data_IF_663815293860
#
_entry.id   IF_663815293860
#
_cell.length_a   1.000
_cell.length_b   1.000
_cell.length_c   1.000
_cell.angle_alpha   90.00
_cell.angle_beta   90.00
_cell.angle_gamma   90.00
#
_symmetry.space_group_name_H-M   'P 1'
#
loop_
_entity.id
_entity.type
_entity.pdbx_description
1 polymer ?
#
# COMPACT_ATOMS: atom_id res chain seq x y z
N UNK A 1 5.81 -6.88 19.03
CA UNK A 1 6.60 -6.55 17.80
C UNK A 1 5.36 -5.31 17.32
N UNK A 2 6.08 -4.47 16.11
CA UNK A 2 5.37 -3.12 15.61
C UNK A 2 5.11 -3.58 14.14
N UNK A 3 3.95 -3.38 13.80
CA UNK A 3 2.70 -3.53 12.55
C UNK A 3 2.31 -2.39 12.12
N UNK A 4 3.22 -1.64 11.16
CA UNK A 4 2.54 -0.57 10.52
C UNK A 4 1.98 -0.67 9.32
N UNK A 5 0.70 -0.38 9.22
CA UNK A 5 0.16 -0.74 7.82
C UNK A 5 -0.23 1.09 7.28
N UNK A 6 -0.10 0.92 5.76
CA UNK A 6 -0.14 1.93 5.26
C UNK A 6 -0.82 2.09 4.28
N UNK A 7 -2.16 3.11 3.61
CA UNK A 7 -2.60 3.48 2.49
C UNK A 7 -2.17 4.83 2.54
N UNK A 8 -1.28 5.05 1.60
CA UNK A 8 -0.37 6.25 0.91
C UNK A 8 -1.44 7.00 0.65
N UNK A 9 -2.55 6.40 -0.27
CA UNK A 9 -3.26 7.43 -1.47
C UNK A 9 -4.47 7.17 -0.98
N UNK A 10 -5.08 6.98 0.44
CA UNK A 10 -6.17 7.29 0.72
C UNK A 10 -7.44 6.23 -0.01
N UNK A 11 -6.73 5.59 -0.69
CA UNK A 11 -8.07 4.61 -1.90
C UNK A 11 -9.14 3.84 -1.33
N UNK A 12 -8.77 3.38 0.03
CA UNK A 12 -10.03 2.61 0.50
C UNK A 12 -10.56 2.54 2.05
N UNK A 13 -10.60 3.78 2.22
CA UNK A 13 -10.74 4.31 3.85
C UNK A 13 -11.80 3.58 4.67
N UNK A 14 -12.66 3.51 4.20
CA UNK A 14 -13.84 2.21 3.88
C UNK A 14 -13.25 0.96 4.48
N UNK A 15 -12.82 0.38 3.88
CA UNK A 15 -11.99 -1.25 4.09
C UNK A 15 -10.62 -0.74 5.17
N UNK A 16 -10.13 -0.01 5.38
CA UNK A 16 -8.49 0.44 5.71
C UNK A 16 -8.95 0.53 7.57
N UNK A 17 -9.88 1.01 7.68
CA UNK A 17 -10.90 0.87 9.27
C UNK A 17 -11.28 -0.34 9.82
N UNK A 18 -12.04 -0.92 9.05
CA UNK A 18 -12.96 -2.20 9.49
C UNK A 18 -11.55 -3.33 9.77
N UNK A 19 -10.65 -3.18 8.78
CA UNK A 19 -9.54 -4.24 8.41
C UNK A 19 -8.39 -4.02 10.16
N UNK A 20 -8.32 -2.95 10.37
CA UNK A 20 -7.66 -2.63 11.21
C UNK A 20 -8.58 -3.09 12.99
N UNK A 21 -9.46 -2.83 12.83
CA UNK A 21 -10.60 -2.64 13.85
C UNK A 21 -10.73 -4.34 13.99
N UNK A 22 -10.66 -5.00 13.39
CA UNK A 22 -10.43 -6.35 13.13
C UNK A 22 -9.38 -6.91 13.38
N UNK A 23 -8.02 -6.15 12.75
CA UNK A 23 -6.65 -7.36 13.40
C UNK A 23 -6.17 -6.73 14.85
N UNK A 24 -6.94 -5.58 15.17
CA UNK A 24 -6.82 -5.26 16.67
C UNK A 24 -7.17 -5.83 17.56
N UNK A 25 -7.99 -6.77 17.48
CA UNK A 25 -8.48 -7.85 18.32
C UNK A 25 -7.49 -8.97 18.09
N UNK A 26 -6.96 -9.28 17.35
CA UNK A 26 -6.64 -10.50 16.91
C UNK A 26 -4.97 -10.11 17.33
N UNK A 27 -4.34 -9.25 16.85
CA UNK A 27 -3.15 -9.30 16.75
C UNK A 27 -2.11 -9.18 18.00
N UNK A 28 -2.84 -8.34 18.86
CA UNK A 28 -2.39 -8.31 20.52
C UNK A 28 -2.05 -9.87 21.26
N UNK A 29 -1.25 -10.06 22.26
CA UNK A 29 -0.64 -8.72 22.49
C UNK A 29 0.95 -9.01 21.84
N UNK A 30 1.26 -9.73 20.87
CA UNK A 30 2.34 -10.08 19.63
C UNK A 30 2.55 -8.82 18.89
N UNK A 31 1.61 -8.46 18.87
CA UNK A 31 2.05 -7.05 17.30
C UNK A 31 0.87 -5.66 18.07
N UNK A 32 2.03 -4.67 17.67
CA UNK A 32 0.82 -3.44 18.17
C UNK A 32 0.74 -2.68 16.65
N UNK A 33 -0.16 -2.62 16.02
CA UNK A 33 -0.94 -2.30 15.02
C UNK A 33 -0.74 -0.34 14.98
N UNK A 34 -0.37 -0.15 13.80
CA UNK A 34 -0.40 1.32 13.67
C UNK A 34 -0.75 1.70 12.59
N UNK A 35 -1.58 2.44 11.79
CA UNK A 35 -2.34 2.84 10.56
C UNK A 35 -2.00 3.89 10.23
N UNK A 36 -1.24 4.26 8.89
CA UNK A 36 -1.17 5.51 8.61
C UNK A 36 -2.09 6.11 6.97
N UNK A 37 -2.77 6.80 7.20
CA UNK A 37 -3.75 6.97 6.18
C UNK A 37 -4.08 8.72 5.91
N UNK A 38 -4.59 9.18 5.02
CA UNK A 38 -4.71 10.61 4.32
C UNK A 38 -6.23 11.03 5.16
N UNK A 39 -6.91 9.61 4.88
CA UNK A 39 -8.07 10.24 5.60
C UNK A 39 -8.63 10.13 6.75
N UNK A 40 -7.58 9.43 8.36
CA UNK A 40 -7.88 8.87 8.96
C UNK A 40 -8.17 9.86 9.96
N UNK A 41 -8.88 10.21 11.65
CA UNK A 41 -9.55 10.70 11.85
C UNK A 41 -8.95 10.22 13.40
N UNK A 42 -7.76 10.16 14.49
CA UNK A 42 -7.71 9.33 15.52
C UNK A 42 -8.81 9.21 16.94
N UNK A 43 -9.94 10.04 16.35
CA UNK A 43 -10.74 10.64 17.00
C UNK A 43 -11.81 9.51 17.39
N UNK A 44 -12.14 8.79 15.97
CA UNK A 44 -13.22 7.71 15.29
C UNK A 44 -12.81 6.90 15.17
N UNK A 45 -11.78 6.14 15.99
CA UNK A 45 -10.69 4.75 16.40
C UNK A 45 -10.23 4.60 17.17
N UNK A 46 -10.65 3.37 17.71
CA UNK A 46 -10.27 2.69 18.55
C UNK A 46 -8.40 1.70 18.88
N UNK A 47 -7.95 1.81 17.62
CA UNK A 47 -6.71 1.42 17.24
C UNK A 47 -5.59 2.93 17.52
N UNK A 48 -4.37 2.81 17.05
CA UNK A 48 -3.26 3.88 17.09
C UNK A 48 -3.41 3.92 15.28
N UNK A 49 -3.53 5.18 14.93
CA UNK A 49 -3.29 5.59 13.56
C UNK A 49 -2.91 7.12 13.59
N UNK A 50 -1.92 7.56 12.81
CA UNK A 50 -1.39 8.48 11.83
C UNK A 50 -1.62 8.96 10.51
N UNK A 51 -2.27 10.31 10.62
CA UNK A 51 -2.69 10.94 9.21
C UNK A 51 -1.29 11.16 8.53
N UNK A 52 -1.41 10.96 6.98
CA UNK A 52 -0.74 10.74 6.21
C UNK A 52 -1.11 12.54 5.57
N UNK A 53 -0.14 13.01 4.89
CA UNK A 53 -0.58 14.49 3.77
C UNK A 53 -1.93 14.13 2.67
N UNK A 54 -2.84 14.71 2.95
CA UNK A 54 -4.49 15.15 1.63
C UNK A 54 -4.22 16.69 1.59
N UNK A 55 -3.43 17.31 0.44
CA UNK A 55 -3.41 18.36 -0.11
C UNK A 55 -4.95 18.55 -0.82
N UNK A 56 -5.32 17.63 -1.50
CA UNK A 56 -6.98 18.36 -2.29
C UNK A 56 -8.06 17.47 -1.62
N UNK A 57 -8.81 18.55 -1.38
CA UNK A 57 -10.03 18.21 -1.07
C UNK A 57 -10.81 16.81 -1.79
N UNK A 58 -11.61 15.94 -1.09
CA UNK A 58 -11.87 15.26 -1.91
C UNK A 58 -13.03 15.42 -2.53
N UNK A 59 -13.45 16.02 -2.78
CA UNK A 59 -14.32 16.42 -4.48
C UNK A 59 -13.27 16.98 -5.14
N UNK A 60 -12.42 17.13 -5.38
CA UNK A 60 -10.82 17.25 -6.35
C UNK A 60 -10.00 16.21 -6.84
N UNK A 61 -9.90 15.13 -5.98
CA UNK A 61 -9.21 13.95 -6.11
C UNK A 61 -9.88 13.14 -7.04
N UNK A 62 -11.15 13.70 -7.55
CA UNK A 62 -11.82 12.71 -8.99
C UNK A 62 -11.59 13.31 -9.66
N UNK A 63 -10.87 14.35 -10.21
CA UNK A 63 -10.83 15.41 -11.04
C UNK A 63 -10.07 15.08 -11.82
N UNK A 64 -9.90 15.03 -13.37
CA UNK A 64 -9.53 14.34 -14.91
C UNK A 64 -8.32 15.41 -14.93
N UNK A 65 -8.48 16.73 -14.60
CA UNK A 65 -8.30 17.84 -15.32
C UNK A 65 -6.21 17.76 -14.46
N UNK A 66 -5.14 18.11 -15.39
CA UNK A 66 -3.77 18.48 -15.21
C UNK A 66 -3.73 18.37 -13.88
N UNK A 67 -3.71 19.89 -13.86
CA UNK A 67 -2.96 20.46 -12.22
C UNK A 67 -3.50 19.41 -11.39
N UNK A 68 -5.08 18.71 -11.05
CA UNK A 68 -4.97 18.22 -9.96
C UNK A 68 -4.64 16.73 -10.04
N UNK A 69 -4.23 16.21 -11.16
CA UNK A 69 -3.92 14.76 -11.26
C UNK A 69 -2.00 15.11 -10.95
N UNK A 70 -1.57 16.51 -10.97
CA UNK A 70 -0.27 16.54 -11.13
C UNK A 70 0.08 16.84 -8.85
N UNK A 71 -0.97 17.48 -8.62
CA UNK A 71 -1.02 17.77 -6.89
C UNK A 71 -1.17 15.87 -6.68
N UNK A 72 -2.31 15.72 -7.12
CA UNK A 72 -2.48 13.99 -6.00
C UNK A 72 -1.53 13.16 -6.05
N UNK A 73 -0.14 13.32 -7.69
CA UNK A 73 0.98 12.63 -7.71
C UNK A 73 1.99 12.90 -6.85
N UNK A 74 2.38 14.31 -6.56
CA UNK A 74 2.87 14.92 -5.65
C UNK A 74 2.59 14.67 -4.04
N UNK A 75 0.92 14.66 -4.08
CA UNK A 75 0.70 13.82 -2.47
C UNK A 75 1.10 12.61 -2.10
N UNK A 76 1.01 12.01 -2.91
CA UNK A 76 1.83 10.57 -2.68
C UNK A 76 3.06 10.42 -2.46
N UNK A 77 3.66 11.28 -3.69
CA UNK A 77 5.49 11.31 -3.62
C UNK A 77 5.60 12.12 -1.84
N UNK A 78 4.83 12.41 -2.09
CA UNK A 78 5.16 13.39 0.09
C UNK A 78 4.57 12.60 1.12
N UNK A 79 4.09 11.68 1.12
CA UNK A 79 3.59 10.15 1.69
C UNK A 79 4.40 9.07 1.25
N UNK A 80 5.13 9.37 0.84
CA UNK A 80 6.12 8.04 0.41
C UNK A 80 7.57 8.25 1.39
N UNK A 81 7.62 9.79 0.95
CA UNK A 81 8.82 10.44 1.94
C UNK A 81 8.49 10.11 3.24
N UNK A 82 7.53 10.91 3.79
CA UNK A 82 6.80 10.48 4.82
C UNK A 82 6.95 9.28 5.77
N UNK A 83 6.25 8.57 4.62
CA UNK A 83 6.57 7.24 5.34
C UNK A 83 8.14 6.44 5.38
N UNK A 84 8.89 6.59 4.41
CA UNK A 84 10.34 6.59 4.53
C UNK A 84 10.81 7.26 6.26
N UNK A 85 10.67 7.98 6.43
CA UNK A 85 11.49 8.52 7.13
C UNK A 85 10.61 8.18 9.08
N UNK A 86 9.28 7.40 8.86
CA UNK A 86 9.02 7.12 9.72
C UNK A 86 9.59 5.40 10.18
N UNK A 87 9.60 4.82 8.96
CA UNK A 87 9.97 3.60 8.37
C UNK A 87 11.69 3.37 8.92
N UNK A 88 12.44 4.30 8.66
CA UNK A 88 13.64 4.84 8.86
C UNK A 88 14.18 4.91 10.27
N UNK A 89 13.50 5.21 11.22
CA UNK A 89 13.36 6.00 12.44
C UNK A 89 12.74 4.93 13.37
N UNK A 90 11.79 4.26 12.89
CA UNK A 90 10.68 3.16 14.03
C UNK A 90 11.41 1.88 13.43
N UNK A 91 11.69 1.56 12.49
CA UNK A 91 12.12 0.17 11.96
C UNK A 91 11.44 -0.72 12.60
N UNK A 92 9.73 -0.69 11.87
CA UNK A 92 8.51 -1.58 12.36
C UNK A 92 8.84 -3.29 12.08
N UNK A 93 8.93 -4.05 12.69
CA UNK A 93 8.89 -5.50 12.16
C UNK A 93 8.01 -5.45 11.29
N UNK A 94 7.04 -5.17 10.96
CA UNK A 94 6.12 -5.19 9.76
C UNK A 94 5.80 -4.26 8.97
N UNK A 95 6.16 -3.76 7.87
CA UNK A 95 5.40 -2.74 6.91
C UNK A 95 4.22 -3.23 6.04
N UNK A 96 2.89 -3.16 6.03
CA UNK A 96 2.16 -3.72 5.26
C UNK A 96 1.43 -2.15 4.47
N UNK A 97 1.69 -2.51 3.40
CA UNK A 97 1.49 -1.51 2.08
C UNK A 97 -0.19 -2.03 1.54
N UNK A 98 -1.39 -1.36 1.71
CA UNK A 98 -2.71 -1.60 1.30
C UNK A 98 -2.68 -1.52 -0.28
N UNK A 99 -1.88 -0.24 -0.52
CA UNK A 99 -2.02 -0.09 -2.18
C UNK A 99 -0.12 0.24 -2.54
N UNK A 100 -0.15 0.28 -4.01
CA UNK A 100 0.95 0.71 -5.00
C UNK A 100 0.24 1.93 -5.92
N UNK A 101 0.47 2.99 -5.20
CA UNK A 101 -0.80 3.71 -6.29
C UNK A 101 -0.32 4.30 -7.99
N UNK A 102 1.18 4.13 -7.92
CA UNK A 102 1.76 4.57 -8.94
C UNK A 102 2.10 3.40 -10.02
N UNK A 103 2.15 1.98 -9.47
CA UNK A 103 2.54 1.01 -10.20
C UNK A 103 1.64 0.95 -11.72
N UNK A 104 0.19 1.39 -11.49
CA UNK A 104 -0.60 1.77 -12.57
C UNK A 104 -0.73 2.66 -13.84
N UNK A 105 0.52 3.27 -13.29
CA UNK A 105 0.92 4.85 -14.65
C UNK A 105 2.60 4.53 -14.68
N UNK A 106 3.45 4.24 -13.65
CA UNK A 106 4.89 3.95 -13.94
C UNK A 106 5.31 3.05 -12.61
N UNK A 107 6.52 3.08 -13.23
CA UNK A 107 7.41 1.70 -11.99
C UNK A 107 8.37 2.92 -10.72
N UNK A 108 7.96 3.90 -10.35
CA UNK A 108 8.83 4.66 -10.02
C UNK A 108 8.66 4.33 -8.26
N UNK A 109 7.37 3.72 -8.24
CA UNK A 109 7.84 2.67 -6.68
C UNK A 109 8.91 1.79 -6.35
N UNK A 110 9.11 1.69 -7.45
CA UNK A 110 10.50 0.34 -7.16
C UNK A 110 11.76 1.39 -6.09
N UNK A 111 11.89 2.85 -6.39
CA UNK A 111 12.77 3.40 -5.86
C UNK A 111 12.56 3.11 -4.14
N UNK A 112 11.27 3.83 -3.69
CA UNK A 112 11.04 3.85 -2.47
C UNK A 112 10.94 3.06 -2.20
N UNK A 113 10.62 1.66 -2.13
CA UNK A 113 10.62 0.16 -1.64
C UNK A 113 12.09 0.02 -1.82
N UNK A 114 13.23 0.09 -2.95
CA UNK A 114 14.59 0.21 -2.75
C UNK A 114 15.09 1.09 -1.44
N UNK A 115 14.46 2.24 -1.50
CA UNK A 115 15.11 3.08 -0.38
C UNK A 115 14.70 2.33 1.16
N UNK A 116 13.14 2.01 1.41
CA UNK A 116 12.32 1.60 2.45
C UNK A 116 13.36 0.24 2.76
N UNK A 117 13.45 -0.41 1.58
CA UNK A 117 14.42 -1.96 2.07
C UNK A 117 16.09 -1.76 2.96
N UNK A 118 16.41 -0.53 2.32
CA UNK A 118 18.03 -0.20 2.54
C UNK A 118 17.45 0.66 3.67
N UNK A 119 16.78 1.61 4.17
CA UNK A 119 16.82 2.41 5.25
C UNK A 119 16.06 0.85 6.76
N UNK A 120 15.69 0.34 6.58
CA UNK A 120 14.99 -1.44 7.22
C UNK A 120 14.86 -2.30 7.05
N UNK A 121 16.49 -2.71 6.80
CA UNK A 121 16.56 -4.01 6.02
C UNK A 121 16.24 -5.54 7.09
N UNK A 122 15.45 -5.33 8.49
CA UNK A 122 14.88 -6.37 9.35
C UNK A 122 12.98 -6.60 8.51
N UNK A 123 12.92 -5.32 8.42
CA UNK A 123 11.22 -5.50 8.28
C UNK A 123 10.69 -6.47 7.87
N UNK A 124 9.58 -6.82 7.65
CA UNK A 124 9.20 -7.47 6.30
C UNK A 124 8.17 -6.51 5.95
N UNK A 125 7.74 -6.83 4.31
CA UNK A 125 6.91 -6.09 3.62
C UNK A 125 5.88 -6.72 3.10
N UNK A 126 4.73 -6.71 3.23
CA UNK A 126 3.49 -7.30 3.07
C UNK A 126 2.94 -6.03 2.11
N UNK A 127 2.13 -6.51 0.83
CA UNK A 127 1.40 -5.63 0.48
C UNK A 127 0.03 -6.25 0.22
N UNK A 128 -1.09 -5.95 0.40
CA UNK A 128 -2.29 -6.23 0.03
C UNK A 128 -3.05 -6.30 -2.05
N UNK A 129 -3.36 -7.35 -2.33
CA UNK A 129 -3.20 -7.39 -3.88
C UNK A 129 -4.83 -7.04 -4.10
N UNK A 130 -5.62 -6.13 -4.38
CA UNK A 130 -6.96 -6.16 -4.35
C UNK A 130 -7.66 -6.32 -5.73
N UNK A 131 -6.85 -5.71 -6.51
CA UNK A 131 -7.07 -6.39 -7.56
C UNK A 131 -5.90 -6.71 -8.63
N UNK A 132 -6.16 -8.02 -9.42
CA UNK A 132 -4.82 -8.72 -10.39
C UNK A 132 -4.27 -7.57 -11.19
N UNK A 133 -4.65 -7.17 -11.85
CA UNK A 133 -4.93 -5.63 -12.87
C UNK A 133 -5.57 -4.99 -12.70
N UNK A 134 -5.64 -3.95 -13.26
CA UNK A 134 -6.59 -2.61 -12.89
C UNK A 134 -7.50 -3.08 -13.68
N UNK A 135 -8.86 -2.53 -13.23
CA UNK A 135 -11.04 -2.62 -13.87
C UNK A 135 -10.20 -2.20 -15.17
N UNK A 136 -10.99 -2.56 -15.96
CA UNK A 136 -11.03 -2.85 -17.53
C UNK A 136 -9.55 -2.48 -18.53
N UNK A 137 -8.72 -3.15 -17.94
CA UNK A 137 -7.50 -3.13 -18.83
C UNK A 137 -7.61 -4.10 -19.63
N UNK A 138 -7.26 -3.51 -21.00
CA UNK A 138 -6.88 -3.97 -22.13
C UNK A 138 -5.74 -4.97 -22.00
N UNK A 139 -4.98 -5.95 -22.84
CA UNK A 139 -4.03 -6.73 -22.82
C UNK A 139 -3.03 -6.24 -22.72
N UNK A 140 -2.96 -5.34 -23.82
CA UNK A 140 -1.60 -4.65 -23.70
C UNK A 140 -1.42 -4.08 -22.46
N UNK A 141 -2.75 -3.10 -21.62
CA UNK A 141 -2.29 -2.70 -20.40
C UNK A 141 -1.84 -3.65 -19.37
N UNK A 142 -2.75 -4.71 -19.39
CA UNK A 142 -2.11 -5.99 -18.29
C UNK A 142 -0.89 -5.91 -18.15
N UNK A 143 -0.17 -6.02 -19.68
CA UNK A 143 1.34 -6.67 -20.05
C UNK A 143 1.85 -5.36 -19.26
N UNK A 144 1.44 -4.25 -19.59
CA UNK A 144 2.41 -2.99 -19.28
C UNK A 144 2.49 -2.98 -17.81
N UNK A 145 1.63 -3.09 -17.27
CA UNK A 145 1.23 -3.06 -15.49
C UNK A 145 2.00 -4.64 -14.82
N UNK A 146 2.02 -5.27 -15.77
CA UNK A 146 2.74 -6.92 -15.35
C UNK A 146 4.40 -6.37 -15.06
N UNK A 147 5.28 -5.58 -16.19
CA UNK A 147 6.00 -5.20 -16.24
C UNK A 147 6.81 -3.90 -15.49
N UNK A 148 5.68 -3.44 -15.09
CA UNK A 148 5.99 -2.54 -13.95
C UNK A 148 5.68 -3.19 -12.63
N UNK A 149 4.81 -4.33 -12.65
CA UNK A 149 4.94 -5.05 -11.41
C UNK A 149 5.99 -5.65 -10.81
N UNK A 150 6.25 -6.36 -11.91
CA UNK A 150 8.14 -7.02 -12.20
C UNK A 150 8.71 -6.12 -11.08
N UNK A 151 8.73 -4.77 -11.32
CA UNK A 151 10.04 -4.06 -10.52
C UNK A 151 9.55 -3.60 -9.32
N UNK A 152 8.37 -4.24 -8.45
CA UNK A 152 8.42 -3.70 -7.51
C UNK A 152 8.20 -4.92 -6.61
N UNK A 153 7.42 -6.36 -7.13
CA UNK A 153 7.67 -7.36 -6.69
C UNK A 153 8.91 -8.21 -5.87
N UNK A 154 10.13 -7.65 -6.30
CA UNK A 154 11.18 -8.50 -6.01
C UNK A 154 11.74 -7.60 -3.96
N UNK A 155 11.34 -6.40 -4.12
CA UNK A 155 10.72 -5.97 -2.60
C UNK A 155 9.88 -6.52 -1.31
N UNK A 156 8.50 -7.38 -2.35
CA UNK A 156 8.04 -7.26 -0.88
C UNK A 156 8.30 -8.97 -1.00
N UNK A 157 7.72 -9.05 0.72
CA UNK A 157 8.01 -10.97 1.22
C UNK A 157 7.09 -11.75 1.24
N UNK A 158 5.63 -10.97 0.86
CA UNK A 158 4.42 -11.94 1.31
C UNK A 158 3.49 -10.77 0.35
N UNK A 159 2.82 -11.14 -0.05
CA UNK A 159 1.15 -10.84 -0.72
C UNK A 159 -0.19 -11.49 0.51
N UNK A 160 -1.39 -10.29 0.88
CA UNK A 160 -2.78 -10.37 1.15
C UNK A 160 -3.55 -10.86 -0.19
N UNK A 161 -3.91 -11.81 -0.31
CA UNK A 161 -4.97 -11.57 -0.98
C UNK A 161 -6.37 -12.01 -0.72
N UNK A 162 -7.68 -11.56 -1.19
CA UNK A 162 -8.89 -11.75 0.06
C UNK A 162 -9.51 -12.75 -0.56
N UNK A 163 -9.22 -13.60 -1.62
CA UNK A 163 -9.75 -14.81 -1.90
C UNK A 163 -9.29 -15.83 -3.12
N UNK A 164 -9.61 -16.95 -2.47
CA UNK A 164 -8.44 -17.93 -3.15
C UNK A 164 -8.20 -18.06 -5.12
N UNK A 165 -9.46 -17.73 -5.40
CA UNK A 165 -9.79 -17.53 -6.75
C UNK A 165 -8.76 -16.85 -7.24
N UNK A 166 -8.66 -14.88 -6.84
CA UNK A 166 -7.77 -14.03 -7.05
C UNK A 166 -6.37 -14.61 -6.60
N UNK A 167 -6.56 -15.38 -5.49
CA UNK A 167 -4.81 -16.09 -5.30
C UNK A 167 -4.38 -16.35 -6.76
N UNK A 168 -5.35 -17.66 -6.61
CA UNK A 168 -4.35 -18.50 -7.81
C UNK A 168 -4.66 -17.70 -9.86
N UNK A 169 -5.54 -17.10 -9.62
CA UNK A 169 -5.37 -15.69 -10.49
C UNK A 169 -3.39 -14.92 -10.58
N UNK A 170 -3.51 -14.69 -9.72
CA UNK A 170 -2.39 -13.83 -9.51
C UNK A 170 -1.13 -14.52 -9.74
N UNK A 171 -1.34 -16.11 -8.80
CA UNK A 171 -0.09 -16.92 -8.72
C UNK A 171 0.44 -16.64 -10.47
N UNK A 172 -0.68 -17.13 -11.07
CA UNK A 172 -0.05 -17.75 -12.80
C UNK A 172 -0.05 -16.43 -13.06
N UNK A 173 -0.29 -15.14 -12.99
CA UNK A 173 -0.11 -13.87 -14.30
C UNK A 173 0.92 -13.49 -13.57
N UNK A 174 1.95 -13.89 -12.16
CA UNK A 174 2.80 -13.11 -12.05
C UNK A 174 3.81 -13.77 -11.90
N UNK A 175 3.46 -14.97 -11.75
CA UNK A 175 4.66 -16.44 -11.57
C UNK A 175 4.75 -16.02 -10.16
N UNK A 176 4.10 -15.93 -9.25
CA UNK A 176 4.27 -15.88 -7.59
C UNK A 176 4.17 -17.23 -7.18
N UNK A 177 4.76 -17.83 -6.20
CA UNK A 177 4.64 -18.79 -5.54
C UNK A 177 3.55 -18.53 -4.40
N UNK A 178 2.51 -19.71 -4.24
CA UNK A 178 1.67 -19.86 -3.21
C UNK A 178 1.63 -19.63 -1.85
N UNK A 179 3.07 -20.11 -1.43
CA UNK A 179 3.62 -19.41 -0.09
C UNK A 179 3.74 -18.40 -0.18
N UNK A 180 3.82 -17.31 -0.89
CA UNK A 180 4.00 -15.47 -1.10
C UNK A 180 2.71 -15.04 -0.75
N UNK A 181 1.35 -15.89 -0.59
CA UNK A 181 0.55 -15.41 -1.04
C UNK A 181 -0.65 -16.35 -0.18
#
# INVERSE_FOLDING_TARGET
MTYLMADISGRSPVYDIPLCEALHKVLPPVYHLKLLAPNIDPKNVDFDCGRLFNILPHRLQKSKRKPFRAIKALTVILNYINLIARVAIKKPDILHLQWLPLVEVSSIEKYFLKILRFSAPKTKFLLTIHNVYPHDSSDVNKQIYKERFSKVEPYIDKFIVHLETTKQEFCSAFGISAERT
#
